data_IF_428892882340
#
_entry.id   IF_428892882340
#
_cell.length_a   1.000
_cell.length_b   1.000
_cell.length_c   1.000
_cell.angle_alpha   90.00
_cell.angle_beta   90.00
_cell.angle_gamma   90.00
#
_symmetry.space_group_name_H-M   'P 1'
#
loop_
_entity.id
_entity.type
_entity.pdbx_description
1 polymer ?
#
# COMPACT_ATOMS: atom_id res chain seq x y z
N UNK A 1 9.79 -76.22 21.97
CA UNK A 1 9.57 -75.74 20.47
C UNK A 1 9.37 -74.46 19.83
N UNK A 2 9.66 -72.99 20.75
CA UNK A 2 10.94 -72.72 19.92
C UNK A 2 9.74 -70.97 19.53
N UNK A 3 10.50 -69.78 20.27
CA UNK A 3 10.54 -68.56 20.05
C UNK A 3 9.26 -67.31 19.30
N UNK A 4 9.13 -66.63 20.30
CA UNK A 4 9.36 -64.59 20.26
C UNK A 4 8.74 -64.54 18.87
N UNK A 5 8.03 -63.44 19.10
CA UNK A 5 7.68 -62.44 17.57
C UNK A 5 6.46 -61.18 18.41
N UNK A 6 7.00 -59.98 18.50
CA UNK A 6 5.92 -58.90 19.10
C UNK A 6 5.52 -58.20 17.76
N UNK A 7 4.74 -57.89 16.86
CA UNK A 7 4.47 -56.26 16.75
C UNK A 7 3.19 -56.16 16.33
N UNK A 8 2.97 -55.01 16.54
CA UNK A 8 1.52 -53.86 16.85
C UNK A 8 0.91 -53.71 15.01
N UNK A 9 0.06 -53.34 14.64
CA UNK A 9 -0.76 -51.55 14.29
C UNK A 9 -2.34 -51.97 13.88
N UNK A 10 -2.95 -51.74 14.11
CA UNK A 10 -4.54 -51.45 14.19
C UNK A 10 -4.06 -50.25 12.77
N UNK A 11 -4.67 -50.68 12.06
CA UNK A 11 -4.78 -49.97 10.41
C UNK A 11 -6.38 -49.34 10.65
N UNK A 12 -6.02 -48.11 10.98
CA UNK A 12 -7.67 -47.05 11.27
C UNK A 12 -7.23 -46.58 9.50
N UNK A 13 -8.85 -46.92 8.94
CA UNK A 13 -9.11 -46.43 7.67
C UNK A 13 -9.59 -44.71 7.65
N UNK A 14 -8.28 -44.00 7.85
CA UNK A 14 -8.76 -42.58 7.42
C UNK A 14 -8.98 -42.37 6.15
N UNK A 15 -10.13 -41.94 5.71
CA UNK A 15 -10.51 -41.16 4.57
C UNK A 15 -9.08 -40.48 3.71
N UNK A 16 -7.97 -39.82 2.60
CA UNK A 16 -7.92 -39.36 2.48
C UNK A 16 -8.06 -38.00 2.06
N UNK A 17 -7.46 -36.86 3.13
CA UNK A 17 -8.36 -35.48 2.50
C UNK A 17 -7.72 -34.93 0.92
N UNK A 18 -8.93 -35.31 0.23
CA UNK A 18 -8.46 -34.18 -0.93
C UNK A 18 -7.93 -33.31 -0.90
N UNK A 19 -6.68 -33.21 -1.67
CA UNK A 19 -5.99 -31.77 -1.44
C UNK A 19 -6.73 -31.49 -2.30
N UNK A 20 -7.56 -30.14 -2.43
CA UNK A 20 -8.02 -29.39 -3.86
C UNK A 20 -7.65 -28.62 -4.56
N UNK A 21 -7.25 -29.55 -5.81
CA UNK A 21 -6.65 -28.87 -6.89
C UNK A 21 -7.37 -27.93 -7.35
N UNK A 22 -6.82 -26.71 -8.09
CA UNK A 22 -7.26 -25.05 -8.63
C UNK A 22 -7.93 -24.63 -7.41
N UNK A 23 -7.90 -23.90 -6.89
CA UNK A 23 -8.32 -22.34 -6.73
C UNK A 23 -8.23 -22.09 -8.23
N UNK A 24 -9.60 -22.18 -8.76
CA UNK A 24 -9.23 -21.71 -10.52
C UNK A 24 -8.79 -20.19 -10.36
N UNK A 25 -7.64 -19.87 -11.38
CA UNK A 25 -6.94 -18.84 -11.31
C UNK A 25 -8.48 -17.37 -11.97
N UNK A 26 -8.70 -17.21 -11.22
CA UNK A 26 -9.84 -16.03 -11.16
C UNK A 26 -8.82 -14.97 -11.70
N UNK A 27 -8.93 -15.14 -13.50
CA UNK A 27 -8.47 -13.79 -13.72
C UNK A 27 -8.05 -12.52 -13.40
N UNK A 28 -7.20 -12.37 -12.49
CA UNK A 28 -7.28 -11.25 -11.48
C UNK A 28 -6.88 -9.40 -12.64
N UNK A 29 -8.22 -8.57 -12.42
CA UNK A 29 -8.37 -7.77 -13.45
C UNK A 29 -6.68 -6.96 -13.00
N UNK A 30 -6.07 -6.39 -13.78
CA UNK A 30 -4.61 -5.67 -13.93
C UNK A 30 -4.71 -4.27 -13.25
N UNK A 31 -4.21 -3.98 -12.12
CA UNK A 31 -4.32 -2.67 -11.69
C UNK A 31 -4.38 -1.25 -13.08
N UNK A 32 -4.92 -0.41 -12.53
CA UNK A 32 -5.14 0.27 -14.45
C UNK A 32 -5.18 1.83 -13.13
N UNK A 33 -4.12 3.01 -13.73
CA UNK A 33 -4.17 4.61 -13.14
C UNK A 33 -5.07 4.95 -12.53
N UNK A 34 -5.20 5.58 -11.64
CA UNK A 34 -6.90 6.08 -10.47
C UNK A 34 -6.57 7.71 -11.31
N UNK A 35 -7.71 7.96 -12.45
CA UNK A 35 -7.37 9.41 -13.19
C UNK A 35 -8.64 10.44 -12.61
N UNK A 36 -9.87 9.69 -12.34
CA UNK A 36 -10.76 9.91 -11.72
C UNK A 36 -11.53 9.17 -10.40
N UNK A 37 -12.76 9.62 -9.66
CA UNK A 37 -13.17 9.22 -8.89
C UNK A 37 -13.87 8.12 -9.27
N UNK A 38 -14.63 7.94 -10.30
CA UNK A 38 -15.49 6.82 -10.88
C UNK A 38 -13.80 5.44 -10.87
N UNK A 39 -12.62 6.05 -11.65
CA UNK A 39 -11.67 4.78 -11.72
C UNK A 39 -11.43 4.44 -10.50
N UNK A 40 -11.48 4.99 -9.50
CA UNK A 40 -11.11 4.53 -8.06
C UNK A 40 -11.64 3.82 -7.54
N UNK A 41 -13.24 3.95 -7.95
CA UNK A 41 -14.37 3.45 -7.37
C UNK A 41 -14.07 1.72 -8.06
N UNK A 42 -14.20 1.75 -9.14
CA UNK A 42 -14.02 0.70 -10.12
C UNK A 42 -12.70 -0.24 -9.18
N UNK A 43 -11.70 -0.10 -8.92
CA UNK A 43 -10.41 -0.61 -8.26
C UNK A 43 -10.60 -0.88 -6.76
N UNK A 44 -11.69 -0.24 -6.38
CA UNK A 44 -12.27 -0.64 -4.32
C UNK A 44 -12.51 -1.82 -4.61
N UNK A 45 -12.18 -2.91 -3.75
CA UNK A 45 -12.95 -3.58 -3.14
C UNK A 45 -13.80 -3.24 -1.58
N UNK A 46 -12.93 -2.98 -1.11
CA UNK A 46 -13.50 -1.99 0.31
C UNK A 46 -12.84 -0.60 0.68
N UNK A 47 -13.89 0.24 1.41
CA UNK A 47 -13.06 1.51 2.15
C UNK A 47 -13.13 1.13 3.83
N UNK A 48 -12.46 0.64 4.32
CA UNK A 48 -12.47 0.54 5.31
C UNK A 48 -11.42 1.82 6.61
N UNK A 49 -11.86 1.28 7.90
CA UNK A 49 -11.32 2.16 8.67
C UNK A 49 -11.28 1.40 10.21
N UNK A 50 -9.40 1.58 10.50
CA UNK A 50 -9.34 0.63 11.74
C UNK A 50 -8.04 1.48 12.14
N UNK A 51 -7.57 0.83 13.14
CA UNK A 51 -6.49 1.31 14.26
C UNK A 51 -5.23 0.54 13.53
N UNK A 52 -3.91 0.97 13.72
CA UNK A 52 -2.17 0.15 13.04
C UNK A 52 -2.02 -0.25 14.36
N UNK A 53 -2.20 -1.51 14.53
CA UNK A 53 -1.78 -1.80 16.23
C UNK A 53 -0.28 -2.72 15.93
N UNK A 54 -0.09 -3.12 14.60
CA UNK A 54 1.41 -3.34 14.40
C UNK A 54 1.85 -3.18 12.95
N UNK A 55 3.50 -2.75 13.15
CA UNK A 55 3.46 -2.38 11.62
C UNK A 55 5.52 -3.09 11.52
N UNK A 56 5.95 -3.91 11.51
CA UNK A 56 7.05 -5.22 11.22
C UNK A 56 7.45 -5.35 9.69
N UNK A 57 8.86 -5.12 9.52
CA UNK A 57 9.24 -5.77 8.31
C UNK A 57 9.40 -7.17 8.02
N UNK A 58 9.06 -7.62 7.36
CA UNK A 58 9.04 -9.17 6.65
C UNK A 58 10.60 -9.25 5.39
N UNK A 59 11.74 -10.15 5.74
CA UNK A 59 12.31 -9.88 4.58
C UNK A 59 12.07 -11.56 3.77
N UNK A 60 12.00 -11.82 2.56
CA UNK A 60 12.19 -12.96 1.90
C UNK A 60 13.33 -12.54 0.70
N UNK A 61 14.08 -13.28 0.73
CA UNK A 61 15.37 -13.47 -0.12
C UNK A 61 14.70 -13.40 -1.65
N UNK A 62 13.49 -14.11 -2.39
CA UNK A 62 12.88 -14.51 -3.18
C UNK A 62 11.97 -13.52 -3.56
N UNK A 63 11.37 -12.34 -2.80
CA UNK A 63 10.17 -11.86 -2.75
C UNK A 63 10.75 -10.06 -1.90
N UNK A 64 11.89 -10.07 -1.50
CA UNK A 64 12.38 -8.79 -1.53
C UNK A 64 11.95 -8.51 0.17
N UNK A 65 11.66 -7.34 0.70
CA UNK A 65 11.62 -6.72 1.60
C UNK A 65 10.00 -6.29 2.20
N UNK A 66 9.50 -6.70 2.57
CA UNK A 66 7.98 -6.45 2.62
C UNK A 66 7.94 -5.83 4.26
N UNK A 67 6.85 -4.98 4.41
CA UNK A 67 6.17 -3.59 5.49
C UNK A 67 5.10 -4.46 5.69
N UNK A 68 4.68 -5.34 6.17
CA UNK A 68 3.39 -5.58 7.01
C UNK A 68 3.12 -5.18 8.37
N UNK A 69 2.23 -4.06 7.56
CA UNK A 69 0.78 -3.28 8.72
C UNK A 69 -0.34 -3.93 9.06
N UNK A 70 -0.44 -4.27 10.31
CA UNK A 70 -1.89 -4.95 11.01
C UNK A 70 -2.97 -3.53 11.38
N UNK A 71 -3.69 -3.48 10.97
CA UNK A 71 -5.07 -3.41 11.29
C UNK A 71 -6.18 -4.00 12.12
N UNK A 72 -6.37 -3.64 13.35
CA UNK A 72 -7.53 -3.59 14.23
C UNK A 72 -8.36 -3.00 14.20
N UNK A 73 -9.71 -3.76 14.91
CA UNK A 73 -10.96 -2.61 15.12
C UNK A 73 -11.73 -2.34 13.85
N UNK A 74 -11.53 -3.14 12.82
CA UNK A 74 -11.73 -2.90 11.67
C UNK A 74 -12.94 -2.98 11.43
N UNK A 75 -13.67 -1.68 10.55
CA UNK A 75 -14.86 -1.19 10.27
C UNK A 75 -14.88 -0.64 8.75
N UNK A 76 -15.58 -2.17 7.52
CA UNK A 76 -15.91 -1.48 6.26
C UNK A 76 -17.09 -0.24 6.28
N UNK A 77 -16.98 0.53 5.77
CA UNK A 77 -17.43 1.92 5.25
C UNK A 77 -18.09 1.12 4.20
N UNK A 78 -17.47 1.13 2.82
CA UNK A 78 -17.93 0.09 1.78
C UNK A 78 -16.98 -1.32 1.85
N UNK A 79 -18.25 -2.03 0.92
CA UNK A 79 -17.64 -3.18 0.67
C UNK A 79 -17.88 -4.14 2.04
N UNK A 80 -17.02 -5.01 2.15
CA UNK A 80 -17.06 -5.64 3.28
C UNK A 80 -15.00 -5.76 3.47
N UNK A 81 -14.87 -6.15 5.30
CA UNK A 81 -13.63 -6.57 5.72
C UNK A 81 -13.48 -7.08 7.15
N UNK A 82 -12.69 -8.08 7.01
CA UNK A 82 -12.62 -9.00 8.39
C UNK A 82 -12.29 -7.78 9.75
N UNK A 83 -12.58 -7.82 10.86
CA UNK A 83 -12.13 -7.48 11.93
C UNK A 83 -10.88 -6.97 12.44
N UNK A 84 -9.90 -7.94 11.60
CA UNK A 84 -8.62 -7.61 11.46
C UNK A 84 -8.01 -7.91 10.44
N UNK A 85 -7.26 -6.82 9.64
CA UNK A 85 -6.89 -6.79 8.38
C UNK A 85 -5.20 -6.90 8.32
N UNK A 86 -4.36 -7.23 7.97
CA UNK A 86 -3.09 -7.64 6.96
C UNK A 86 -2.85 -6.76 5.97
N UNK A 87 -2.24 -5.45 5.68
CA UNK A 87 -1.37 -4.79 4.60
C UNK A 87 -0.28 -5.22 4.28
N UNK A 88 0.43 -6.08 3.54
CA UNK A 88 1.83 -6.20 2.62
C UNK A 88 2.32 -5.24 1.93
N UNK A 89 2.95 -4.26 2.03
CA UNK A 89 3.69 -3.76 1.06
C UNK A 89 5.23 -3.54 1.07
N UNK A 90 5.78 -3.74 -0.54
CA UNK A 90 6.83 -3.43 -0.65
C UNK A 90 7.46 -2.30 -0.05
N UNK A 91 8.81 -2.86 0.29
CA UNK A 91 9.66 -2.12 0.89
C UNK A 91 10.25 -2.36 2.58
N UNK A 92 11.12 -1.79 3.24
CA UNK A 92 11.44 -2.10 5.00
C UNK A 92 12.90 -2.47 4.56
N UNK A 93 12.91 -3.09 6.02
CA UNK A 93 14.53 -3.44 6.04
C UNK A 93 15.09 -4.72 5.25
N UNK A 94 16.33 -4.80 4.90
CA UNK A 94 16.88 -5.79 4.15
C UNK A 94 18.12 -6.39 5.18
N UNK A 95 18.51 -7.85 4.93
CA UNK A 95 19.12 -7.74 6.03
C UNK A 95 21.21 -7.49 6.15
N UNK A 96 20.53 -7.16 5.74
CA UNK A 96 22.27 -5.11 5.91
C UNK A 96 22.39 -4.37 6.76
N UNK A 97 20.70 -4.21 6.95
CA UNK A 97 20.07 -3.14 7.55
C UNK A 97 19.98 -1.83 6.80
N UNK A 98 20.09 -1.84 5.46
CA UNK A 98 19.84 -0.88 4.74
C UNK A 98 18.01 -0.97 4.76
N UNK A 99 17.91 0.43 3.76
CA UNK A 99 16.35 0.21 4.19
C UNK A 99 15.33 0.49 2.65
N UNK A 100 14.99 -0.41 2.07
CA UNK A 100 14.00 -0.56 0.77
C UNK A 100 13.04 0.33 0.72
N UNK A 101 12.75 1.74 0.29
CA UNK A 101 12.02 2.60 0.26
C UNK A 101 11.18 2.93 -1.18
N UNK A 102 9.87 2.60 -0.84
CA UNK A 102 9.22 2.43 -2.28
C UNK A 102 7.95 3.74 -2.36
N UNK A 103 8.42 4.49 -3.40
CA UNK A 103 7.53 6.00 -3.51
C UNK A 103 6.14 5.44 -3.84
N UNK A 104 5.27 6.24 -3.47
CA UNK A 104 4.05 5.64 -4.00
C UNK A 104 3.25 4.89 -2.83
N UNK A 105 3.72 4.54 -1.95
CA UNK A 105 3.29 3.39 -1.03
C UNK A 105 3.23 3.93 0.19
N UNK A 106 1.94 3.92 0.82
CA UNK A 106 1.21 4.68 1.90
C UNK A 106 1.77 4.12 3.21
N UNK A 107 2.58 5.16 3.93
CA UNK A 107 3.24 4.77 5.09
C UNK A 107 2.37 5.03 6.25
N UNK A 108 2.72 4.20 7.42
CA UNK A 108 1.39 3.91 8.51
C UNK A 108 2.01 4.50 9.72
N UNK A 109 1.48 4.71 10.51
CA UNK A 109 1.93 4.88 12.07
C UNK A 109 1.49 4.35 13.33
N UNK A 110 1.91 3.51 14.10
CA UNK A 110 1.53 2.71 14.41
C UNK A 110 0.66 3.60 15.97
N UNK A 111 -0.46 2.76 16.26
CA UNK A 111 -1.20 3.46 17.13
C UNK A 111 -2.31 4.43 16.20
N UNK A 112 -2.23 5.02 15.88
CA UNK A 112 -2.73 5.84 15.26
C UNK A 112 -3.96 5.74 14.03
N UNK A 113 -5.42 5.69 13.96
CA UNK A 113 -6.28 5.59 13.07
C UNK A 113 -6.37 5.75 11.42
N UNK A 114 -6.92 4.71 10.41
CA UNK A 114 -6.45 5.28 9.20
C UNK A 114 -7.85 4.54 8.79
N UNK A 115 -8.15 5.95 7.93
CA UNK A 115 -9.19 4.98 6.70
C UNK A 115 -8.63 4.65 5.03
N UNK A 116 -9.10 3.49 4.70
CA UNK A 116 -7.72 3.28 3.83
C UNK A 116 -8.82 2.37 2.67
N UNK A 117 -8.72 2.69 1.45
CA UNK A 117 -9.06 2.45 0.23
C UNK A 117 -8.17 0.75 -0.40
N UNK A 118 -9.09 0.14 -0.28
CA UNK A 118 -8.61 -1.83 -0.48
C UNK A 118 -8.63 -1.34 -1.65
N UNK A 119 -7.64 -2.32 -2.86
CA UNK A 119 -7.86 -2.55 -4.19
C UNK A 119 -9.11 -4.12 -4.03
N UNK A 120 -9.38 -4.05 -5.53
CA UNK A 120 -10.28 -5.44 -6.11
C UNK A 120 -9.19 -6.19 -7.36
N UNK A 121 -8.13 -5.22 -7.73
CA UNK A 121 -7.13 -5.58 -8.45
C UNK A 121 -5.93 -6.73 -8.20
N UNK A 122 -5.38 -7.34 -9.09
CA UNK A 122 -3.94 -7.78 -8.85
C UNK A 122 -2.85 -6.44 -8.37
N UNK A 123 -1.92 -6.92 -7.52
CA UNK A 123 -1.19 -6.10 -7.01
C UNK A 123 0.36 -6.62 -6.92
N UNK A 124 1.05 -5.53 -6.82
CA UNK A 124 2.98 -6.03 -6.88
C UNK A 124 3.74 -5.17 -5.30
N UNK A 125 3.01 -3.60 -5.86
CA UNK A 125 3.67 -3.39 -4.52
C UNK A 125 2.72 -2.72 -2.99
N UNK A 126 1.62 -3.03 -3.15
CA UNK A 126 0.83 -2.40 -2.25
C UNK A 126 -0.90 -2.64 -2.43
N UNK A 127 -1.66 -3.36 -1.65
CA UNK A 127 -3.32 -3.40 -1.53
C UNK A 127 -3.62 -2.21 -1.72
N UNK A 128 -3.17 -0.90 -0.88
CA UNK A 128 -4.00 0.00 -0.84
C UNK A 128 -3.92 0.65 -2.13
N UNK A 129 -4.67 1.42 -2.60
CA UNK A 129 -4.87 2.50 -3.52
C UNK A 129 -4.66 3.15 -3.57
N UNK A 130 -3.08 3.65 -4.22
CA UNK A 130 -2.22 4.59 -4.24
C UNK A 130 -2.12 5.58 -3.29
N UNK A 131 -2.35 6.59 -3.13
CA UNK A 131 -1.71 7.46 -1.55
C UNK A 131 -3.61 7.64 -0.82
N UNK A 132 -4.37 6.85 -1.38
CA UNK A 132 -5.89 7.07 -0.93
C UNK A 132 -5.35 6.27 0.84
N UNK A 133 -4.58 6.20 1.50
CA UNK A 133 -4.97 6.37 3.24
C UNK A 133 -4.55 7.29 3.89
N UNK A 134 -5.59 7.58 4.45
CA UNK A 134 -6.04 8.66 5.74
C UNK A 134 -5.70 8.44 6.58
N UNK A 135 -5.41 9.00 7.53
CA UNK A 135 -4.69 9.37 9.14
C UNK A 135 -5.97 10.03 9.14
N UNK A 136 -6.58 9.66 10.47
CA UNK A 136 -7.49 10.22 11.33
C UNK A 136 -6.99 11.09 12.11
N UNK A 137 -6.91 12.41 12.13
CA UNK A 137 -6.63 13.08 13.22
C UNK A 137 -7.21 14.17 13.58
N UNK A 138 -7.06 14.42 15.25
CA UNK A 138 -8.38 15.49 15.77
C UNK A 138 -7.55 16.78 15.69
N UNK A 139 -8.10 17.73 15.44
CA UNK A 139 -7.74 19.07 14.95
C UNK A 139 -8.72 19.88 15.80
N UNK A 140 -8.41 20.33 16.58
CA UNK A 140 -9.82 21.53 16.93
C UNK A 140 -10.82 20.76 17.65
N UNK A 141 -10.46 19.53 18.33
CA UNK A 141 -11.52 18.72 18.76
C UNK A 141 -12.82 18.14 17.94
N UNK A 142 -12.42 18.17 16.26
CA UNK A 142 -13.11 17.58 15.01
C UNK A 142 -11.86 16.50 15.04
N UNK A 143 -12.70 15.43 14.36
CA UNK A 143 -11.78 14.21 13.34
C UNK A 143 -11.58 14.36 11.72
N UNK A 144 -10.34 15.01 11.48
CA UNK A 144 -10.43 15.34 10.30
C UNK A 144 -9.17 14.27 9.14
N UNK A 145 -9.34 14.18 8.40
CA UNK A 145 -8.56 12.91 7.35
C UNK A 145 -7.51 13.88 7.31
N UNK A 146 -5.81 13.03 7.29
CA UNK A 146 -4.49 13.76 6.41
C UNK A 146 -4.36 12.53 5.47
N UNK A 147 -3.94 13.25 4.54
CA UNK A 147 -3.28 12.28 3.54
C UNK A 147 -1.64 11.87 3.71
N UNK A 148 -1.22 11.11 2.60
CA UNK A 148 0.19 10.89 3.06
C UNK A 148 1.34 11.51 3.00
N UNK A 149 0.71 12.78 1.90
CA UNK A 149 1.71 14.38 1.98
C UNK A 149 1.82 15.31 3.06
N UNK A 150 0.58 14.30 4.46
CA UNK A 150 0.22 15.43 5.02
C UNK A 150 -0.31 17.08 4.90
N UNK A 151 -1.45 16.62 3.82
CA UNK A 151 -2.75 17.62 3.20
C UNK A 151 -3.54 17.19 4.19
N UNK A 152 -4.73 18.04 4.32
CA UNK A 152 -5.79 17.60 4.97
C UNK A 152 -7.10 17.27 3.56
N UNK A 153 -7.75 16.73 3.89
CA UNK A 153 -8.85 16.13 2.88
C UNK A 153 -10.16 17.25 2.78
N UNK A 154 -10.31 17.88 2.04
CA UNK A 154 -10.61 19.18 1.57
C UNK A 154 -12.48 19.08 0.78
N UNK A 155 -12.46 17.46 0.60
CA UNK A 155 -13.42 17.42 -0.26
C UNK A 155 -13.36 16.49 -1.43
N UNK A 156 -13.95 16.29 -1.92
CA UNK A 156 -14.51 15.25 -3.17
C UNK A 156 -14.77 15.81 -4.60
N UNK A 157 -14.43 15.63 -5.78
CA UNK A 157 -15.01 16.35 -7.13
C UNK A 157 -14.79 14.80 -8.08
N UNK A 158 -15.01 14.79 -9.20
CA UNK A 158 -14.84 14.30 -10.23
C UNK A 158 -13.54 13.40 -10.23
N UNK A 159 -12.29 14.66 -10.05
CA UNK A 159 -10.65 14.35 -10.37
C UNK A 159 -10.31 13.67 -9.19
N UNK A 160 -11.18 13.02 -8.35
CA UNK A 160 -11.00 12.81 -6.67
C UNK A 160 -11.25 13.29 -5.83
N UNK A 161 -10.37 12.92 -4.75
CA UNK A 161 -10.43 13.59 -3.21
C UNK A 161 -9.54 14.71 -3.34
N UNK A 162 -10.09 15.60 -2.68
CA UNK A 162 -9.01 16.77 -2.54
C UNK A 162 -8.68 17.14 -1.40
N UNK A 163 -7.41 17.55 -1.71
CA UNK A 163 -6.36 18.26 -0.37
C UNK A 163 -6.36 19.19 -0.47
N UNK A 164 -5.94 20.08 0.72
CA UNK A 164 -4.53 20.96 1.29
C UNK A 164 -3.58 20.91 0.89
N UNK A 165 -2.82 22.48 0.85
CA UNK A 165 -1.77 22.65 1.13
C UNK A 165 -1.32 21.17 2.49
N UNK A 166 -0.08 20.85 2.31
CA UNK A 166 0.42 20.15 3.83
C UNK A 166 0.50 20.82 5.26
N UNK A 167 -0.14 20.42 6.12
CA UNK A 167 -0.29 21.23 7.48
C UNK A 167 0.63 20.32 8.26
N UNK A 168 0.65 18.61 7.93
CA UNK A 168 1.88 18.13 8.93
C UNK A 168 2.62 17.57 7.91
N UNK A 169 3.95 17.20 8.78
CA UNK A 169 5.12 16.66 7.88
C UNK A 169 4.70 15.60 7.30
N UNK A 170 5.75 14.34 6.34
CA UNK A 170 5.19 13.18 5.89
C UNK A 170 5.52 12.13 7.11
N UNK A 171 5.11 10.90 7.18
CA UNK A 171 5.45 10.06 7.60
C UNK A 171 6.49 9.20 7.35
N UNK A 172 7.48 9.63 8.70
CA UNK A 172 9.09 9.32 8.37
C UNK A 172 8.94 7.56 8.15
N UNK A 173 10.53 7.45 7.78
CA UNK A 173 10.55 5.81 7.98
C UNK A 173 10.38 4.90 9.12
N UNK A 174 10.16 5.67 10.42
CA UNK A 174 10.27 4.96 11.50
C UNK A 174 8.96 4.94 12.35
N UNK A 175 7.98 5.27 11.33
CA UNK A 175 6.72 5.61 11.44
C UNK A 175 6.39 6.41 13.05
N UNK A 176 7.36 7.44 12.99
CA UNK A 176 7.13 8.61 14.14
C UNK A 176 5.49 9.13 13.42
N UNK A 177 4.26 9.51 14.29
CA UNK A 177 3.79 10.30 14.33
C UNK A 177 3.79 12.03 13.66
N UNK A 178 3.40 12.36 12.83
CA UNK A 178 4.26 13.46 12.36
C UNK A 178 3.88 14.97 12.92
N UNK A 179 4.87 15.56 12.84
CA UNK A 179 4.31 17.15 13.72
C UNK A 179 3.95 17.88 12.81
N UNK A 180 2.72 18.96 13.56
CA UNK A 180 2.18 20.04 12.31
C UNK A 180 3.69 20.79 12.17
N UNK A 181 3.05 21.02 10.59
CA UNK A 181 4.12 21.73 10.21
C UNK A 181 4.11 23.51 10.67
N UNK A 182 5.78 24.17 10.85
CA UNK A 182 5.75 25.93 11.46
C UNK A 182 4.88 26.39 11.02
N UNK A 183 4.82 26.69 9.48
CA UNK A 183 3.69 27.31 8.83
C UNK A 183 1.99 27.07 8.95
N UNK A 184 2.01 25.75 9.17
CA UNK A 184 0.58 25.57 9.77
C UNK A 184 0.37 26.30 11.28
N UNK A 185 1.40 25.86 12.02
CA UNK A 185 1.18 26.38 13.26
C UNK A 185 1.34 27.85 13.57
N UNK A 186 2.03 28.50 12.72
CA UNK A 186 1.91 30.30 12.56
C UNK A 186 0.95 30.42 12.18
N UNK A 187 0.24 30.46 10.77
CA UNK A 187 -1.31 30.99 10.25
C UNK A 187 -2.59 30.27 10.60
N UNK A 188 -2.44 29.19 11.29
CA UNK A 188 -3.55 28.34 11.48
C UNK A 188 -3.81 27.00 10.81
N UNK A 189 -4.53 25.96 11.13
CA UNK A 189 -4.77 24.92 10.45
C UNK A 189 -5.88 24.94 9.57
N UNK A 190 -5.77 25.03 8.64
CA UNK A 190 -6.86 24.81 7.50
C UNK A 190 -7.69 24.22 7.98
N UNK A 191 -9.29 24.50 7.72
CA UNK A 191 -10.47 23.79 7.69
C UNK A 191 -10.04 23.05 6.50
N UNK A 192 -10.19 21.62 7.24
CA UNK A 192 -10.52 20.38 6.80
C UNK A 192 -12.09 19.80 6.68
N UNK A 193 -12.28 18.61 6.08
CA UNK A 193 -13.40 18.08 5.65
C UNK A 193 -13.25 17.00 7.14
N UNK A 194 -14.51 17.28 7.56
CA UNK A 194 -14.73 16.33 8.78
C UNK A 194 -14.83 14.70 8.54
N UNK A 195 -13.97 13.79 9.21
CA UNK A 195 -14.39 12.10 9.07
C UNK A 195 -15.74 11.20 8.88
N UNK A 196 -16.55 11.89 9.34
CA UNK A 196 -17.75 11.56 8.98
C UNK A 196 -18.75 11.96 8.10
N UNK A 197 -18.26 13.47 7.77
CA UNK A 197 -18.91 14.14 6.32
C UNK A 197 -17.94 13.47 5.30
N UNK A 198 -17.00 13.17 5.15
CA UNK A 198 -16.24 12.61 3.97
C UNK A 198 -16.86 11.06 3.97
N UNK A 199 -16.89 10.20 4.77
CA UNK A 199 -17.50 8.98 4.56
C UNK A 199 -18.67 8.83 4.25
N UNK A 200 -19.76 10.15 4.65
CA UNK A 200 -21.11 10.28 4.30
C UNK A 200 -21.55 10.73 2.87
N UNK A 201 -20.37 11.30 2.58
CA UNK A 201 -20.29 11.87 1.19
C UNK A 201 -20.12 11.14 -0.18
N UNK A 202 -19.01 10.27 0.49
CA UNK A 202 -18.52 8.79 -0.07
C UNK A 202 -19.65 7.89 -0.56
N UNK A 203 -20.11 7.60 0.64
CA UNK A 203 -21.48 6.88 0.34
C UNK A 203 -22.96 7.22 -0.78
N UNK A 204 -22.88 8.39 -0.67
CA UNK A 204 -24.13 9.35 -0.95
C UNK A 204 -23.99 9.58 -2.67
N UNK A 205 -22.48 9.89 -2.69
CA UNK A 205 -21.81 9.88 -4.09
C UNK A 205 -22.31 8.15 -5.15
N UNK A 206 -22.34 7.18 -4.43
CA UNK A 206 -21.83 6.22 -4.85
C UNK A 206 -23.89 5.45 -5.09
N UNK A 207 -24.62 6.00 -3.98
CA UNK A 207 -25.71 5.53 -3.68
C UNK A 207 -26.74 6.72 -4.78
N UNK A 208 -25.94 8.31 -5.23
CA UNK A 208 -26.65 8.86 -6.14
C UNK A 208 -26.72 8.18 -7.30
N UNK A 209 -25.70 7.37 -8.09
CA UNK A 209 -25.12 6.64 -9.12
C UNK A 209 -25.75 5.37 -9.27
N UNK A 210 -26.12 5.10 -8.55
CA UNK A 210 -26.68 3.26 -8.24
C UNK A 210 -25.42 2.52 -8.07
N UNK A 211 -24.11 2.98 -8.16
CA UNK A 211 -22.84 1.98 -7.72
C UNK A 211 -22.51 1.58 -6.16
N UNK A 212 -21.82 0.33 -6.54
CA UNK A 212 -21.21 0.19 -4.93
C UNK A 212 -19.52 -0.63 -6.02
N UNK A 213 -19.35 -0.46 -4.51
CA UNK A 213 -18.38 -1.10 -4.93
C UNK A 213 -17.76 -2.50 -5.09
N UNK A 214 -17.29 -3.61 -5.82
CA UNK A 214 -17.19 -4.53 -6.20
C UNK A 214 -15.98 -5.79 -6.28
N UNK A 215 -15.88 -7.14 -5.81
CA UNK A 215 -14.72 -7.69 -6.19
C UNK A 215 -14.05 -7.90 -4.57
N UNK A 216 -13.02 -8.80 -4.30
CA UNK A 216 -12.56 -9.13 -3.25
C UNK A 216 -11.21 -8.55 -3.10
N UNK A 217 -11.01 -7.82 -2.11
CA UNK A 217 -9.39 -7.45 -1.06
C UNK A 217 -8.76 -8.85 -1.12
N UNK A 218 -7.31 -8.49 -1.42
CA UNK A 218 -6.41 -9.65 -1.05
C UNK A 218 -5.10 -9.05 -0.65
N UNK A 219 -4.24 -9.72 0.27
CA UNK A 219 -3.72 -9.74 1.21
C UNK A 219 -2.20 -10.03 0.90
N UNK A 220 -2.42 -11.03 -0.18
CA UNK A 220 -0.79 -11.37 -0.82
C UNK A 220 -0.97 -11.09 -2.03
N UNK A 221 0.44 -10.27 -2.54
CA UNK A 221 0.77 -9.73 -3.94
C UNK A 221 0.66 -10.71 -4.66
N UNK A 222 0.45 -10.37 -6.18
CA UNK A 222 0.25 -10.74 -7.45
C UNK A 222 2.03 -11.66 -8.17
N UNK A 223 2.46 -12.77 -7.27
CA UNK A 223 3.97 -13.18 -7.34
C UNK A 223 4.10 -13.72 -8.71
N UNK A 224 4.60 -12.26 -9.48
CA UNK A 224 4.99 -12.60 -11.02
C UNK A 224 6.63 -11.78 -11.29
N UNK A 225 6.95 -11.67 -10.11
CA UNK A 225 8.28 -11.04 -9.89
C UNK A 225 9.53 -11.83 -8.99
N UNK A 226 10.71 -11.99 -9.33
CA UNK A 226 10.90 -12.61 -8.26
C UNK A 226 12.15 -11.25 -8.22
N UNK A 227 12.66 -10.94 -7.30
CA UNK A 227 13.50 -9.88 -6.29
C UNK A 227 14.67 -10.29 -6.68
N UNK A 228 15.66 -10.06 -7.27
CA UNK A 228 16.88 -10.14 -8.06
C UNK A 228 17.80 -8.58 -6.92
N UNK A 229 18.69 -8.79 -6.33
CA UNK A 229 19.34 -7.89 -5.70
C UNK A 229 20.81 -7.63 -6.50
N UNK A 230 21.38 -7.58 -7.13
CA UNK A 230 21.98 -6.82 -8.42
C UNK A 230 23.55 -5.57 -7.82
N UNK A 231 24.71 -6.74 -7.53
CA UNK A 231 25.34 -5.30 -6.95
C UNK A 231 26.13 -4.24 -7.92
N UNK A 232 25.34 -3.05 -7.99
CA UNK A 232 25.85 -2.35 -8.71
C UNK A 232 27.56 -1.66 -7.94
N UNK A 233 28.41 -1.84 -8.50
CA UNK A 233 29.82 -1.36 -7.87
C UNK A 233 29.79 -0.59 -8.53
N UNK A 234 30.02 0.71 -8.16
CA UNK A 234 29.86 2.11 -8.80
C UNK A 234 31.70 1.83 -9.52
N UNK A 235 31.93 2.30 -10.86
CA UNK A 235 32.75 2.58 -11.59
C UNK A 235 33.83 3.37 -10.86
N UNK A 236 34.56 2.97 -9.11
CA UNK A 236 35.88 4.19 -9.13
C UNK A 236 37.12 3.08 -9.52
N UNK A 237 37.13 4.11 -10.56
CA UNK A 237 39.01 3.73 -10.93
C UNK A 237 39.07 3.85 -12.38
N UNK A 238 38.44 4.07 -13.55
CA UNK A 238 38.34 4.68 -14.54
C UNK A 238 39.78 5.55 -14.88
N UNK A 239 40.87 5.23 -14.00
CA UNK A 239 42.48 6.27 -14.50
C UNK A 239 42.29 6.72 -15.68
N UNK A 240 42.41 7.68 -15.86
CA UNK A 240 42.04 8.74 -17.26
C UNK A 240 43.60 8.74 -17.75
N UNK A 241 43.69 7.85 -18.61
CA UNK A 241 44.72 7.95 -19.45
C UNK A 241 44.74 9.38 -20.24
N UNK A 242 46.04 10.46 -20.38
CA UNK A 242 45.99 11.88 -20.59
C UNK A 242 45.80 11.18 -22.00
N UNK A 243 44.74 11.43 -22.92
CA UNK A 243 44.44 11.11 -24.55
C UNK A 243 43.72 10.57 -24.79
N UNK A 244 42.65 10.36 -24.18
CA UNK A 244 41.30 9.12 -24.90
C UNK A 244 40.15 10.92 -24.56
N UNK A 245 40.10 11.26 -26.32
CA UNK A 245 38.35 12.10 -26.60
C UNK A 245 37.31 11.30 -26.29
N UNK A 246 36.81 12.03 -25.48
CA UNK A 246 35.40 11.37 -25.44
C UNK A 246 34.54 11.40 -26.54
N UNK A 247 34.05 10.39 -27.24
CA UNK A 247 33.34 10.35 -28.07
C UNK A 247 31.71 10.85 -27.37
N UNK A 248 31.39 12.13 -27.71
CA UNK A 248 30.22 12.75 -27.23
C UNK A 248 29.19 11.96 -28.04
N UNK A 249 28.02 11.88 -27.49
CA UNK A 249 26.78 10.94 -28.21
C UNK A 249 26.30 12.39 -28.80
N UNK A 250 26.17 11.97 -30.39
CA UNK A 250 25.63 12.86 -31.22
C UNK A 250 24.06 13.09 -30.69
N UNK A 251 23.92 14.49 -30.95
CA UNK A 251 22.74 14.92 -30.47
C UNK A 251 21.77 15.30 -31.87
N UNK A 252 21.45 14.12 -32.18
CA UNK A 252 20.25 14.73 -33.79
C UNK A 252 19.58 15.67 -32.93
N UNK A 253 20.23 16.91 -33.39
CA UNK A 253 18.75 18.17 -33.55
C UNK A 253 18.69 18.10 -35.04
N UNK A 254 17.49 18.05 -35.49
CA UNK A 254 17.13 18.73 -36.64
C UNK A 254 17.26 19.81 -37.11
N UNK A 255 17.92 20.61 -38.21
CA UNK A 255 18.05 22.35 -38.51
C UNK A 255 16.55 22.64 -38.63
N UNK A 256 15.56 23.43 -38.39
CA UNK A 256 15.20 24.34 -38.70
C UNK A 256 15.35 25.01 -40.10
N UNK A 257 14.75 25.40 -41.05
CA UNK A 257 15.33 26.02 -42.28
C UNK A 257 14.27 27.02 -42.26
N UNK A 258 14.55 28.04 -43.59
CA UNK A 258 13.93 29.52 -42.89
C UNK A 258 12.64 29.83 -43.41
#
# INVERSE_FOLDING_TARGET
>A
MGLTGCSAASGDEAPARQESPLAADVSLRPPRAVDSLLSLFDQTASVVEGEVTDVRSEYSPRTGPWTVVTLGNVRAHLGAAPRELRLKQAGGVLPDGRQLVVSHVPRFVRGARYVVFLRNTGWSLSPVLDEHAFRVESVAGREVLVGAEGGLVAGMSSAGVRQTAPVFETVDLMGARPALRAEAQARGVPEGMEREAFLSLLQNHLRARGLTVTGAFREEPVTTASSMSVPVTPAVGASVVPGAVPLQPERDIPPGQP
#
